data_IF_508846642222
#
_entry.id   IF_508846642222
#
_cell.length_a   1.000
_cell.length_b   1.000
_cell.length_c   1.000
_cell.angle_alpha   90.00
_cell.angle_beta   90.00
_cell.angle_gamma   90.00
#
_symmetry.space_group_name_H-M   'P 1'
#
loop_
_entity.id
_entity.type
_entity.pdbx_description
1 polymer ?
#
# COMPACT_ATOMS: atom_id res chain seq x y z
N UNK A 1 -17.97 42.00 -35.00
CA UNK A 1 -16.69 41.50 -35.80
C UNK A 1 -15.07 41.59 -35.34
N UNK A 2 -14.89 42.68 -36.00
CA UNK A 2 -13.02 43.28 -36.75
C UNK A 2 -12.44 43.40 -34.82
N UNK A 3 -12.88 43.71 -33.77
CA UNK A 3 -12.34 43.93 -32.42
C UNK A 3 -12.32 42.14 -32.27
N UNK A 4 -12.95 41.83 -32.07
CA UNK A 4 -12.91 40.23 -31.19
C UNK A 4 -11.93 39.08 -32.05
N UNK A 5 -11.73 39.46 -33.38
CA UNK A 5 -11.25 38.61 -34.66
C UNK A 5 -9.38 38.97 -33.90
N UNK A 6 -9.72 40.29 -33.75
CA UNK A 6 -8.09 40.95 -33.63
C UNK A 6 -7.53 40.59 -32.18
N UNK A 7 -8.58 40.17 -30.92
CA UNK A 7 -8.38 40.13 -29.84
C UNK A 7 -7.58 38.18 -29.92
N UNK A 8 -8.75 37.37 -30.79
CA UNK A 8 -8.07 36.23 -30.38
C UNK A 8 -6.56 36.10 -31.46
N UNK A 9 -6.61 36.57 -32.39
CA UNK A 9 -5.04 36.56 -32.99
C UNK A 9 -4.02 36.88 -32.06
N UNK A 10 -4.23 37.74 -30.93
CA UNK A 10 -3.26 38.68 -30.33
C UNK A 10 -3.28 37.44 -29.13
N UNK A 11 -4.05 36.84 -28.70
CA UNK A 11 -4.04 35.78 -27.67
C UNK A 11 -3.59 34.66 -28.04
N UNK A 12 -3.55 34.05 -29.44
CA UNK A 12 -3.13 33.01 -29.54
C UNK A 12 -1.55 33.20 -29.93
N UNK A 13 -0.62 34.27 -30.54
CA UNK A 13 0.55 34.96 -30.92
C UNK A 13 1.02 34.89 -29.51
N UNK A 14 0.49 35.40 -28.58
CA UNK A 14 0.78 35.51 -26.75
C UNK A 14 1.08 34.00 -26.28
N UNK A 15 0.25 33.21 -26.41
CA UNK A 15 0.45 32.02 -25.98
C UNK A 15 1.36 31.03 -27.17
N UNK A 16 1.40 31.32 -28.03
CA UNK A 16 2.74 30.16 -29.01
C UNK A 16 4.14 31.11 -28.29
N UNK A 17 4.18 32.37 -28.47
CA UNK A 17 5.50 33.09 -27.55
C UNK A 17 5.95 32.43 -26.25
N UNK A 18 5.06 32.46 -25.20
CA UNK A 18 5.09 31.79 -23.71
C UNK A 18 5.01 30.24 -24.27
N UNK A 19 5.01 29.30 -25.02
CA UNK A 19 5.22 27.80 -25.09
C UNK A 19 6.69 27.74 -25.94
N UNK A 20 7.22 28.98 -26.59
CA UNK A 20 8.33 28.59 -27.13
C UNK A 20 9.41 29.18 -26.22
N UNK A 21 9.36 29.95 -25.39
CA UNK A 21 9.84 29.99 -24.21
C UNK A 21 10.62 29.34 -22.91
N UNK A 22 9.23 28.51 -22.55
CA UNK A 22 9.37 27.66 -21.63
C UNK A 22 10.17 26.52 -21.46
N UNK A 23 10.43 26.03 -22.82
CA UNK A 23 11.77 24.77 -22.59
C UNK A 23 13.36 25.48 -21.48
N UNK A 24 13.36 26.85 -21.70
CA UNK A 24 14.71 27.46 -21.26
C UNK A 24 14.63 27.58 -19.89
N UNK A 25 13.34 28.62 -19.04
CA UNK A 25 13.22 28.62 -17.69
C UNK A 25 13.45 27.84 -16.57
N UNK A 26 12.94 26.68 -16.99
CA UNK A 26 12.33 25.40 -16.09
C UNK A 26 14.61 24.72 -15.41
N UNK A 27 15.17 25.20 -16.01
CA UNK A 27 16.49 24.26 -15.11
C UNK A 27 16.96 25.21 -14.02
N UNK A 28 16.43 26.82 -13.62
CA UNK A 28 16.42 28.10 -12.30
C UNK A 28 16.59 27.00 -11.45
N UNK A 29 16.34 25.38 -10.69
CA UNK A 29 15.99 25.15 -9.73
C UNK A 29 17.19 23.70 -9.48
N UNK A 30 18.45 23.77 -9.95
CA UNK A 30 19.26 22.49 -9.67
C UNK A 30 19.49 23.12 -8.62
N UNK A 31 19.26 22.79 -7.27
CA UNK A 31 19.86 23.40 -6.18
C UNK A 31 21.09 22.01 -6.17
N UNK A 32 22.08 22.23 -6.31
CA UNK A 32 23.40 21.82 -6.01
C UNK A 32 23.91 21.71 -4.93
N UNK A 33 23.48 20.97 -3.52
CA UNK A 33 23.49 21.10 -2.11
C UNK A 33 25.59 21.05 -1.98
N UNK A 34 26.07 21.90 -1.32
CA UNK A 34 26.95 22.72 -1.18
C UNK A 34 27.19 21.57 -0.42
N UNK A 35 28.92 20.83 -1.27
CA UNK A 35 29.15 20.01 -0.77
C UNK A 35 30.05 20.29 0.77
N UNK A 36 29.16 19.11 1.50
CA UNK A 36 29.60 19.60 3.32
C UNK A 36 30.98 19.80 3.66
N UNK A 37 31.09 20.62 4.08
CA UNK A 37 33.03 21.14 4.52
C UNK A 37 33.39 20.46 5.26
N UNK A 38 33.96 19.73 4.79
CA UNK A 38 35.01 19.03 5.79
C UNK A 38 35.07 19.44 7.52
N UNK A 39 34.52 18.58 8.26
CA UNK A 39 34.66 19.21 10.00
C UNK A 39 36.39 18.00 9.99
N UNK A 40 37.18 18.36 9.42
CA UNK A 40 38.65 18.15 10.02
C UNK A 40 38.63 19.03 11.44
N UNK A 41 39.01 18.43 12.32
CA UNK A 41 39.67 18.89 13.75
C UNK A 41 40.41 19.99 13.73
N UNK A 42 40.02 21.48 13.52
CA UNK A 42 41.06 22.49 13.00
C UNK A 42 41.92 22.96 14.35
N UNK A 43 42.32 21.55 15.42
CA UNK A 43 43.17 22.13 16.17
C UNK A 43 43.53 20.32 16.30
N UNK A 44 45.22 20.43 16.97
CA UNK A 44 45.37 19.49 17.69
C UNK A 44 46.46 19.58 18.59
N UNK A 45 46.03 18.91 19.96
CA UNK A 45 46.70 18.98 21.26
C UNK A 45 48.20 18.44 21.55
N UNK A 46 48.99 19.55 21.85
CA UNK A 46 50.49 19.25 21.62
C UNK A 46 51.09 19.73 23.58
N UNK A 47 51.78 18.63 23.73
CA UNK A 47 52.54 18.55 25.12
C UNK A 47 54.14 18.33 25.14
N UNK A 48 54.76 19.09 26.00
CA UNK A 48 56.36 18.67 25.79
C UNK A 48 56.95 18.85 26.85
N UNK A 49 58.42 18.89 26.55
CA UNK A 49 59.08 18.98 28.18
C UNK A 49 60.16 20.05 27.63
N UNK A 50 60.55 21.02 27.61
CA UNK A 50 61.29 22.27 27.15
C UNK A 50 62.68 21.99 27.75
N UNK A 51 64.10 21.85 27.24
CA UNK A 51 65.36 21.48 27.91
C UNK A 51 66.28 22.36 27.01
N UNK A 52 67.65 22.86 28.16
CA UNK A 52 68.25 23.42 27.52
C UNK A 52 69.26 22.58 26.27
N UNK A 53 69.16 22.97 25.47
CA UNK A 53 69.93 22.22 24.33
C UNK A 53 71.63 21.75 24.97
N UNK A 54 72.51 22.70 25.59
CA UNK A 54 73.79 22.69 26.16
C UNK A 54 73.83 22.57 27.64
N UNK A 55 73.02 21.99 28.34
CA UNK A 55 73.31 21.49 29.58
C UNK A 55 72.04 19.86 30.04
N UNK A 56 70.93 20.00 28.97
CA UNK A 56 70.05 18.87 29.42
C UNK A 56 69.14 19.24 30.04
N UNK A 57 69.30 20.28 30.87
CA UNK A 57 68.37 20.63 32.30
C UNK A 57 67.18 21.08 31.73
N UNK A 58 66.31 21.06 32.68
CA UNK A 58 64.65 21.55 32.11
C UNK A 58 65.85 23.44 31.99
N UNK A 59 64.68 24.37 30.93
CA UNK A 59 65.05 25.63 31.50
C UNK A 59 63.69 25.91 32.51
N UNK A 60 64.36 27.39 32.74
CA UNK A 60 63.60 28.30 34.29
C UNK A 60 62.00 28.15 33.88
N UNK A 61 61.06 28.35 34.92
CA UNK A 61 59.99 28.42 35.00
C UNK A 61 59.79 29.85 34.41
N UNK A 62 58.91 29.72 33.20
CA UNK A 62 58.72 31.34 32.87
C UNK A 62 57.88 31.74 31.22
N UNK A 63 57.45 32.66 30.63
CA UNK A 63 57.02 32.47 29.47
C UNK A 63 58.14 32.35 28.41
N UNK A 64 57.46 31.55 27.37
CA UNK A 64 58.29 31.45 26.41
C UNK A 64 57.45 31.46 24.98
N UNK A 65 58.07 31.77 23.47
CA UNK A 65 57.15 32.02 22.21
C UNK A 65 57.39 30.78 21.40
N UNK A 66 56.52 30.07 20.87
CA UNK A 66 56.71 28.93 20.41
C UNK A 66 56.09 29.38 18.92
N UNK A 67 56.02 28.50 17.82
CA UNK A 67 56.26 28.79 16.19
C UNK A 67 56.32 27.38 16.03
N UNK A 68 55.11 26.73 15.48
CA UNK A 68 54.52 25.32 15.04
C UNK A 68 54.77 25.64 13.96
N UNK A 69 55.40 24.61 12.87
CA UNK A 69 55.33 24.41 11.16
C UNK A 69 55.05 22.59 11.01
N UNK A 70 53.66 22.56 10.06
CA UNK A 70 54.10 21.15 9.65
C UNK A 70 54.18 21.28 8.41
N UNK A 71 55.09 20.14 7.68
CA UNK A 71 55.38 19.61 6.31
C UNK A 71 55.25 18.87 6.15
N UNK A 72 55.23 18.24 4.91
CA UNK A 72 55.05 17.08 4.37
C UNK A 72 56.28 16.26 4.03
N UNK A 73 57.50 16.69 4.65
CA UNK A 73 58.26 16.05 4.87
C UNK A 73 59.39 15.75 6.38
N UNK A 74 60.09 15.23 6.97
CA UNK A 74 61.03 15.26 7.65
C UNK A 74 62.47 16.03 7.35
N UNK A 75 62.48 16.38 6.32
CA UNK A 75 63.45 17.51 6.21
C UNK A 75 63.68 17.83 5.21
N UNK A 76 63.53 19.64 4.25
CA UNK A 76 62.72 19.95 3.41
C UNK A 76 61.46 20.10 3.19
N UNK A 77 61.26 19.70 2.41
CA UNK A 77 59.27 19.91 2.06
C UNK A 77 58.74 21.16 1.72
N UNK A 78 57.37 20.90 1.59
CA UNK A 78 56.11 22.00 1.64
C UNK A 78 55.67 22.23 3.08
N UNK A 79 55.91 23.39 3.23
CA UNK A 79 55.01 24.20 4.91
C UNK A 79 53.65 23.64 4.40
N UNK A 80 52.94 23.11 5.45
CA UNK A 80 51.85 22.87 5.01
C UNK A 80 50.62 24.21 5.91
N UNK A 81 51.05 24.34 7.18
CA UNK A 81 50.47 25.23 8.31
C UNK A 81 51.29 25.56 8.81
N UNK A 82 51.29 26.42 10.18
CA UNK A 82 51.58 27.24 11.16
C UNK A 82 51.07 27.87 12.15
N UNK A 83 51.24 27.99 13.13
CA UNK A 83 51.28 28.66 14.24
C UNK A 83 51.78 28.79 15.38
N UNK A 84 51.52 29.70 16.01
CA UNK A 84 52.12 30.75 17.34
C UNK A 84 51.71 30.71 18.36
N UNK A 85 52.49 29.95 19.63
CA UNK A 85 51.82 30.39 20.56
C UNK A 85 52.40 30.81 21.96
N UNK A 86 51.83 31.89 22.55
CA UNK A 86 52.87 32.26 23.65
C UNK A 86 52.46 31.12 25.03
N UNK A 87 53.01 31.08 25.75
CA UNK A 87 53.10 29.77 26.73
C UNK A 87 53.67 29.62 27.69
N UNK A 88 53.28 29.80 29.21
CA UNK A 88 53.92 29.88 30.57
C UNK A 88 54.39 27.96 30.31
N UNK A 89 55.68 28.04 30.74
CA UNK A 89 56.55 26.81 30.87
C UNK A 89 56.83 26.33 32.43
N UNK A 90 56.79 25.63 32.94
CA UNK A 90 56.76 25.47 34.40
C UNK A 90 57.45 23.90 34.87
N UNK A 91 58.70 23.91 35.62
CA UNK A 91 59.91 22.55 34.81
C UNK A 91 60.07 21.51 33.34
N UNK A 92 59.87 23.05 33.08
CA UNK A 92 60.29 22.40 31.66
C UNK A 92 58.71 22.29 30.68
N UNK A 93 57.78 21.70 31.42
CA UNK A 93 56.56 21.29 31.09
C UNK A 93 55.71 22.57 30.13
N UNK A 94 55.07 22.17 28.79
CA UNK A 94 54.06 23.42 28.26
C UNK A 94 52.90 22.32 27.85
N UNK A 95 51.75 22.74 27.22
CA UNK A 95 50.64 21.93 26.80
C UNK A 95 50.12 23.23 26.02
N UNK A 96 49.85 22.64 24.57
CA UNK A 96 48.94 23.63 24.00
C UNK A 96 47.70 23.21 22.65
N UNK A 97 46.92 23.91 22.30
CA UNK A 97 46.00 23.67 20.78
C UNK A 97 46.74 24.25 20.08
N UNK A 98 47.46 23.54 18.37
CA UNK A 98 48.12 23.97 18.01
C UNK A 98 46.71 24.33 16.47
N UNK A 99 46.41 25.77 15.99
CA UNK A 99 46.08 25.77 15.11
C UNK A 99 45.99 25.63 13.66
N UNK A 100 45.36 24.65 12.73
CA UNK A 100 45.67 23.82 12.09
C UNK A 100 45.23 24.34 10.26
N UNK A 101 44.79 25.31 10.46
CA UNK A 101 43.73 26.34 9.84
C UNK A 101 43.06 25.38 8.61
N UNK A 102 42.19 25.62 7.97
CA UNK A 102 41.42 25.04 7.29
C UNK A 102 42.13 24.04 6.02
N UNK A 103 43.38 24.30 5.92
CA UNK A 103 43.81 23.84 4.71
C UNK A 103 44.78 22.20 5.25
N UNK A 104 44.61 21.95 6.22
CA UNK A 104 45.10 20.22 6.53
C UNK A 104 43.80 19.67 6.02
N UNK A 105 43.55 19.41 5.32
CA UNK A 105 42.19 18.69 4.76
C UNK A 105 41.91 17.20 4.75
N UNK A 106 42.65 16.45 5.13
CA UNK A 106 42.38 15.19 5.44
C UNK A 106 43.39 13.74 6.49
N UNK A 107 44.78 14.49 6.24
CA UNK A 107 45.70 13.80 6.96
C UNK A 107 46.40 12.65 6.51
N UNK A 108 46.02 12.47 4.76
CA UNK A 108 46.33 11.11 4.25
C UNK A 108 48.00 10.70 3.72
N UNK A 109 48.42 12.23 4.54
CA UNK A 109 49.84 12.14 3.86
C UNK A 109 50.50 12.19 5.33
N UNK A 110 51.90 11.74 5.71
CA UNK A 110 52.52 11.70 7.03
C UNK A 110 52.59 13.34 7.17
N UNK A 111 52.53 14.07 8.39
CA UNK A 111 53.08 15.18 8.33
C UNK A 111 54.16 15.25 9.56
N UNK A 112 55.13 16.32 9.40
CA UNK A 112 56.10 16.65 10.30
C UNK A 112 55.89 17.92 10.51
N UNK A 113 55.92 17.70 12.35
CA UNK A 113 56.38 19.41 12.92
C UNK A 113 57.45 19.84 13.47
N UNK A 114 58.00 20.99 12.77
CA UNK A 114 59.08 21.52 13.23
C UNK A 114 58.42 22.56 14.33
N UNK A 115 60.03 23.11 15.44
CA UNK A 115 58.89 23.55 16.74
C UNK A 115 60.20 24.51 16.40
N UNK A 116 60.20 25.64 16.49
CA UNK A 116 60.90 27.20 17.34
C UNK A 116 60.33 27.75 18.41
N UNK A 117 61.92 27.58 19.56
CA UNK A 117 61.03 28.08 20.81
C UNK A 117 62.25 30.17 20.78
N UNK A 118 61.47 30.66 21.55
CA UNK A 118 62.04 31.55 22.25
C UNK A 118 62.03 32.10 23.02
N UNK A 119 62.83 32.71 23.96
CA UNK A 119 62.74 33.60 25.29
C UNK A 119 62.56 34.98 25.27
N UNK A 120 62.64 35.69 24.50
CA UNK A 120 62.21 36.92 24.24
C UNK A 120 61.21 37.34 23.22
N UNK A 121 60.76 36.25 22.47
CA UNK A 121 59.79 36.30 21.18
C UNK A 121 60.54 36.51 19.82
N UNK A 122 61.69 37.14 20.07
CA UNK A 122 62.44 37.79 18.53
C UNK A 122 63.52 36.56 18.15
N UNK A 123 63.81 36.07 18.85
CA UNK A 123 65.02 34.99 18.03
C UNK A 123 64.60 33.74 18.46
N UNK A 124 64.62 33.13 17.42
CA UNK A 124 64.11 31.51 17.66
C UNK A 124 64.72 30.22 17.45
N UNK A 125 65.66 29.31 18.25
CA UNK A 125 66.00 28.04 18.45
C UNK A 125 65.17 27.37 18.16
N UNK A 126 65.63 26.41 16.63
CA UNK A 126 64.88 25.26 16.57
C UNK A 126 65.06 24.00 16.35
N UNK A 127 64.12 22.98 17.02
CA UNK A 127 64.29 21.69 17.03
C UNK A 127 65.02 21.16 16.00
N UNK A 128 66.72 20.40 16.27
CA UNK A 128 67.12 19.47 15.44
C UNK A 128 66.29 18.72 14.50
N UNK A 129 65.15 18.09 15.60
CA UNK A 129 64.47 16.94 14.26
C UNK A 129 62.89 17.47 14.28
N UNK A 130 62.51 17.14 13.15
CA UNK A 130 60.80 17.28 13.13
C UNK A 130 59.86 16.42 13.76
N UNK A 131 59.16 16.47 14.94
CA UNK A 131 58.25 15.50 15.26
C UNK A 131 57.38 14.77 14.25
N UNK A 132 57.65 13.88 13.82
CA UNK A 132 56.34 13.12 12.88
C UNK A 132 55.15 12.74 13.96
N UNK A 133 54.16 13.40 13.11
CA UNK A 133 52.63 13.07 13.41
C UNK A 133 52.17 11.48 13.38
N UNK A 134 51.48 10.59 14.44
CA UNK A 134 51.13 9.80 13.93
C UNK A 134 49.87 9.59 14.69
N UNK A 135 49.00 8.73 13.53
CA UNK A 135 47.69 8.06 14.50
C UNK A 135 47.66 8.11 15.46
N UNK A 136 46.61 7.63 16.41
CA UNK A 136 46.54 6.75 18.14
C UNK A 136 46.57 5.30 17.29
N UNK A 137 47.10 4.46 18.41
CA UNK A 137 47.17 2.84 18.11
C UNK A 137 44.99 2.60 18.03
N UNK A 138 44.58 3.45 18.49
CA UNK A 138 42.41 2.95 18.05
C UNK A 138 42.28 3.76 17.31
N UNK A 139 43.14 5.24 16.68
CA UNK A 139 42.54 5.52 15.55
C UNK A 139 42.68 5.05 14.50
N UNK A 140 43.71 3.61 14.22
CA UNK A 140 43.35 2.75 12.95
C UNK A 140 42.69 1.70 13.04
N UNK A 141 41.88 1.95 13.89
CA UNK A 141 40.35 0.74 13.42
C UNK A 141 39.01 1.52 13.51
N UNK A 142 39.11 2.85 13.99
CA UNK A 142 37.87 4.02 13.77
C UNK A 142 38.57 4.66 12.71
N UNK A 143 38.90 4.45 11.35
CA UNK A 143 39.06 4.98 9.58
C UNK A 143 37.62 6.40 9.66
N UNK A 144 38.46 7.03 9.42
CA UNK A 144 37.51 8.59 9.09
C UNK A 144 36.13 7.81 7.77
N UNK A 145 35.07 8.20 7.75
CA UNK A 145 33.97 7.86 7.24
C UNK A 145 34.43 9.03 5.70
N UNK A 146 35.15 8.52 4.38
CA UNK A 146 35.82 9.01 3.78
C UNK A 146 34.75 9.14 2.51
N UNK A 147 34.58 10.67 1.91
CA UNK A 147 33.89 11.21 1.39
C UNK A 147 34.37 10.87 -0.37
N UNK A 148 34.06 10.69 -0.88
CA UNK A 148 33.88 10.25 -2.59
C UNK A 148 32.72 9.99 -3.31
N UNK A 149 33.12 10.70 -4.55
CA UNK A 149 31.84 10.30 -5.38
C UNK A 149 31.80 8.72 -6.31
N UNK A 150 32.80 8.07 -5.96
CA UNK A 150 33.13 6.50 -6.69
C UNK A 150 33.52 5.68 -5.35
N UNK A 151 33.40 4.39 -5.57
CA UNK A 151 33.59 3.10 -5.07
C UNK A 151 35.16 3.14 -4.47
N UNK A 152 36.14 3.13 -3.23
CA UNK A 152 37.72 2.96 -3.73
C UNK A 152 37.97 1.77 -3.86
N UNK A 153 39.28 1.96 -4.83
CA UNK A 153 39.04 0.77 -5.24
C UNK A 153 40.66 -0.17 -5.11
N UNK A 154 41.48 0.93 -4.05
CA UNK A 154 42.40 0.75 -3.39
C UNK A 154 42.86 0.35 -2.02
N UNK A 155 43.55 0.01 -1.33
CA UNK A 155 43.35 -0.28 0.49
C UNK A 155 41.84 -0.62 1.07
N UNK A 156 41.49 -1.80 0.17
CA UNK A 156 40.24 -2.67 0.77
C UNK A 156 40.37 -3.38 1.71
N UNK A 157 39.40 -3.38 2.86
CA UNK A 157 39.26 -4.21 4.16
C UNK A 157 37.82 -3.90 4.66
N UNK A 158 37.41 -5.24 5.28
CA UNK A 158 35.88 -5.41 5.86
C UNK A 158 36.23 -4.43 6.50
N UNK A 159 35.04 -3.92 6.84
CA UNK A 159 34.69 -2.37 7.48
C UNK A 159 34.78 -1.65 7.34
N UNK A 160 35.94 -1.02 6.07
CA UNK A 160 36.23 0.19 5.39
C UNK A 160 34.27 0.78 5.10
N UNK A 161 34.69 2.06 5.19
CA UNK A 161 33.26 2.90 5.06
C UNK A 161 33.38 4.12 4.29
N UNK A 162 32.67 4.22 3.50
CA UNK A 162 32.59 5.54 2.34
C UNK A 162 31.34 5.98 2.67
N UNK A 163 31.67 7.27 2.15
CA UNK A 163 30.10 8.37 1.91
C UNK A 163 30.12 8.92 0.46
N UNK A 164 29.17 7.67 -0.50
CA UNK A 164 28.75 8.53 -2.10
C UNK A 164 28.27 9.77 -1.76
N UNK A 165 28.84 10.76 -2.50
CA UNK A 165 29.17 11.92 -2.79
C UNK A 165 28.08 12.44 -4.01
N UNK A 166 27.91 11.08 -4.65
CA UNK A 166 26.94 11.32 -6.13
C UNK A 166 25.52 10.69 -5.71
N UNK A 167 25.96 9.92 -4.34
CA UNK A 167 24.17 8.83 -4.59
C UNK A 167 23.88 9.22 -3.31
N UNK A 168 24.46 10.28 -1.98
CA UNK A 168 23.70 10.64 -1.14
C UNK A 168 23.91 9.08 -0.19
N UNK A 169 24.56 8.09 -0.40
CA UNK A 169 24.56 7.21 0.41
C UNK A 169 26.06 6.37 1.24
N UNK A 170 25.81 5.83 2.63
CA UNK A 170 26.86 5.68 3.26
C UNK A 170 27.11 3.89 2.52
N UNK A 171 28.76 3.64 2.24
CA UNK A 171 29.27 2.51 2.20
C UNK A 171 29.72 2.00 2.68
N UNK A 172 29.55 0.51 3.23
CA UNK A 172 30.59 -0.53 3.85
C UNK A 172 30.88 -1.63 2.74
N UNK A 173 32.48 -1.82 3.13
CA UNK A 173 33.25 -2.57 2.03
C UNK A 173 32.92 -4.43 3.55
N UNK A 174 32.14 -5.22 2.59
CA UNK A 174 32.21 -6.30 3.16
C UNK A 174 33.14 -7.31 3.48
N UNK A 175 34.89 -7.17 2.51
CA UNK A 175 35.02 -7.73 2.60
C UNK A 175 35.52 -8.51 0.66
N UNK A 176 34.40 -8.28 0.13
CA UNK A 176 34.15 -8.31 -1.00
C UNK A 176 33.90 -7.58 -2.24
N UNK A 177 32.51 -6.91 -1.66
CA UNK A 177 32.23 -5.91 -2.07
C UNK A 177 31.46 -4.57 -1.88
N UNK A 178 31.65 -3.66 -2.02
CA UNK A 178 30.95 -2.29 -1.23
C UNK A 178 29.22 -2.65 -1.37
N UNK A 179 28.80 -2.44 0.22
CA UNK A 179 27.54 -2.88 0.19
C UNK A 179 26.74 -1.12 0.04
N UNK A 180 25.83 -1.10 -0.17
CA UNK A 180 25.01 0.41 0.68
C UNK A 180 24.45 -0.03 1.62
N UNK A 181 24.70 0.97 2.82
CA UNK A 181 23.97 0.95 4.11
C UNK A 181 22.51 1.37 3.59
N UNK A 182 21.41 0.63 3.63
CA UNK A 182 20.37 1.14 3.17
C UNK A 182 19.25 2.69 4.21
N UNK A 183 19.29 3.64 3.55
CA UNK A 183 18.94 4.39 3.95
C UNK A 183 17.13 4.96 4.02
N UNK A 184 16.71 3.65 2.93
CA UNK A 184 15.29 3.86 3.17
C UNK A 184 15.00 1.90 2.66
N UNK A 185 13.95 1.80 2.89
CA UNK A 185 12.75 0.80 2.86
C UNK A 185 12.97 0.28 1.40
N UNK A 186 12.92 0.73 0.61
CA UNK A 186 12.90 0.18 -0.83
C UNK A 186 14.40 0.00 -1.25
N UNK A 187 16.09 0.62 -0.54
CA UNK A 187 16.82 0.18 -0.57
C UNK A 187 17.45 -0.57 0.16
N UNK A 188 16.63 -1.15 0.94
CA UNK A 188 16.94 -2.59 1.88
C UNK A 188 16.16 -3.62 0.92
N UNK A 189 14.90 -3.51 0.44
CA UNK A 189 14.38 -4.54 -0.43
C UNK A 189 15.35 -5.02 -1.68
N UNK A 190 15.49 -3.75 -2.39
CA UNK A 190 16.72 -4.17 -3.45
C UNK A 190 17.74 -4.96 -3.33
N UNK A 191 18.64 -4.74 -1.70
CA UNK A 191 19.52 -5.74 -1.37
C UNK A 191 19.57 -7.54 -1.40
N UNK A 192 18.10 -7.55 -0.84
CA UNK A 192 17.95 -9.04 -1.46
C UNK A 192 18.35 -9.67 -2.47
N UNK A 193 18.45 -9.09 -3.79
CA UNK A 193 18.20 -9.36 -5.00
C UNK A 193 17.20 -9.87 -5.72
N UNK A 194 17.51 -10.80 -6.85
CA UNK A 194 16.53 -11.23 -8.31
C UNK A 194 15.46 -12.36 -7.40
N UNK A 195 15.58 -12.60 -6.35
CA UNK A 195 14.33 -13.69 -5.81
C UNK A 195 13.50 -12.80 -5.10
N UNK A 196 12.31 -13.75 -4.68
CA UNK A 196 11.07 -13.10 -4.32
C UNK A 196 11.52 -12.65 -2.66
N UNK A 197 11.88 -11.97 -2.37
CA UNK A 197 11.92 -10.98 -1.11
C UNK A 197 11.13 -11.52 -0.11
N UNK A 198 11.13 -12.00 1.11
CA UNK A 198 10.03 -12.42 1.73
C UNK A 198 10.58 -11.58 3.27
N UNK A 199 9.59 -10.95 3.52
CA UNK A 199 9.27 -10.05 5.25
C UNK A 199 8.64 -11.35 5.97
N UNK A 200 9.96 -11.72 6.28
CA UNK A 200 10.04 -12.93 8.02
C UNK A 200 9.30 -12.27 9.24
N UNK A 201 8.48 -12.19 10.10
CA UNK A 201 7.88 -11.49 10.87
C UNK A 201 8.21 -12.86 11.69
N UNK A 202 9.01 -12.84 13.24
CA UNK A 202 9.12 -13.94 13.68
C UNK A 202 9.45 -13.74 15.14
N UNK A 203 9.75 -14.04 16.11
CA UNK A 203 9.85 -14.39 17.68
C UNK A 203 10.99 -14.37 18.12
N UNK A 204 12.12 -14.67 17.03
CA UNK A 204 13.36 -15.04 17.03
C UNK A 204 14.02 -13.65 18.74
N UNK A 205 13.82 -12.66 18.58
CA UNK A 205 14.52 -11.98 19.86
C UNK A 205 13.62 -11.70 20.54
N UNK A 206 12.47 -12.47 21.34
CA UNK A 206 11.32 -12.25 22.17
C UNK A 206 9.89 -11.78 22.07
N UNK A 207 9.73 -11.38 20.83
CA UNK A 207 8.73 -10.32 20.28
C UNK A 207 7.27 -11.06 20.65
N UNK A 208 6.24 -9.90 21.42
CA UNK A 208 4.85 -10.41 21.33
C UNK A 208 3.92 -9.96 20.62
N UNK A 209 3.87 -9.57 19.64
CA UNK A 209 3.17 -8.88 18.75
C UNK A 209 3.39 -9.30 17.65
N UNK A 210 2.46 -8.94 16.43
CA UNK A 210 2.51 -9.01 14.76
C UNK A 210 2.56 -7.72 14.05
N UNK A 211 2.49 -7.90 12.53
CA UNK A 211 2.43 -6.62 12.03
C UNK A 211 0.56 -5.89 11.56
N UNK A 212 0.80 -4.77 11.48
CA UNK A 212 0.43 -3.95 11.57
C UNK A 212 0.07 -2.27 10.85
N UNK A 213 -1.17 -2.33 10.48
CA UNK A 213 -0.98 -0.66 9.26
C UNK A 213 -2.19 -0.05 10.21
N UNK A 214 -1.69 0.46 10.78
CA UNK A 214 -2.63 2.01 11.30
C UNK A 214 -2.25 3.13 10.32
N UNK A 215 -3.76 3.65 10.73
CA UNK A 215 -4.27 5.09 9.99
C UNK A 215 -4.72 6.42 10.90
N UNK A 216 -3.91 6.56 11.42
CA UNK A 216 -4.51 7.02 12.91
C UNK A 216 -4.81 8.71 12.31
N UNK A 217 -5.65 9.39 11.46
CA UNK A 217 -5.75 10.74 11.10
C UNK A 217 -7.64 11.10 11.02
N UNK A 218 -8.07 11.92 11.48
CA UNK A 218 -9.80 12.33 11.77
C UNK A 218 -10.03 12.26 10.63
N UNK A 219 -9.23 12.08 9.40
CA UNK A 219 -10.20 12.85 7.80
C UNK A 219 -10.51 11.87 6.90
N UNK A 220 -10.64 10.42 7.26
CA UNK A 220 -10.74 9.42 6.41
C UNK A 220 -9.71 8.96 5.92
N UNK A 221 -8.38 8.43 6.49
CA UNK A 221 -7.40 7.59 5.01
C UNK A 221 -7.97 6.56 4.95
N UNK A 222 -7.78 6.04 3.48
CA UNK A 222 -8.08 4.57 3.06
C UNK A 222 -6.71 3.58 3.37
N UNK A 223 -6.94 2.57 3.75
CA UNK A 223 -5.54 1.53 3.87
C UNK A 223 -5.67 0.89 2.30
N UNK A 224 -5.00 1.64 1.17
CA UNK A 224 -4.81 0.76 0.25
C UNK A 224 -3.54 -0.42 -0.23
N UNK A 225 -4.11 -1.45 -0.24
CA UNK A 225 -3.58 -2.76 -0.67
C UNK A 225 -3.20 -2.47 -2.06
N UNK A 226 -2.39 -2.33 -3.01
CA UNK A 226 -2.18 -2.38 -4.01
C UNK A 226 -1.35 -3.20 -4.21
N UNK A 227 -1.69 -4.84 -4.83
CA UNK A 227 -1.02 -5.63 -5.60
C UNK A 227 -0.62 -5.69 -7.11
N UNK A 228 0.35 -4.61 -7.15
CA UNK A 228 0.80 -4.71 -8.25
C UNK A 228 1.62 -5.55 -8.72
N UNK A 229 0.89 -5.78 -10.73
CA UNK A 229 1.48 -6.85 -11.32
C UNK A 229 0.07 -7.83 -11.54
N UNK A 230 0.80 -9.21 -11.80
CA UNK A 230 -0.15 -10.66 -11.59
C UNK A 230 0.09 -10.72 -10.29
N UNK A 231 0.08 -9.74 -9.58
CA UNK A 231 -0.46 -9.93 -8.23
C UNK A 231 -1.81 -10.37 -7.60
N UNK A 232 -2.32 -11.60 -7.08
CA UNK A 232 -3.63 -11.26 -6.28
C UNK A 232 -3.38 -11.03 -5.01
N UNK A 233 -4.22 -10.35 -4.44
CA UNK A 233 -4.19 -10.29 -2.70
C UNK A 233 -4.74 -11.68 -2.39
N UNK A 234 -4.27 -12.94 -2.58
CA UNK A 234 -4.62 -14.23 -2.16
C UNK A 234 -3.93 -14.18 -0.87
N UNK A 235 -5.36 -14.18 -0.13
CA UNK A 235 -5.49 -14.27 1.50
C UNK A 235 -5.25 -15.99 1.35
N UNK A 236 -3.97 -16.31 1.83
CA UNK A 236 -3.40 -17.67 1.61
C UNK A 236 -2.87 -18.49 3.14
N UNK A 237 -3.04 -19.95 3.45
CA UNK A 237 -1.99 -20.04 3.99
C UNK A 237 -1.39 -21.36 3.84
N UNK A 238 -0.05 -21.62 3.81
CA UNK A 238 1.04 -22.51 4.04
C UNK A 238 0.91 -23.09 2.50
N UNK A 239 0.55 -22.28 1.31
CA UNK A 239 0.20 -22.51 -0.09
C UNK A 239 -0.83 -22.84 -0.76
N UNK A 240 -2.15 -22.83 0.45
CA UNK A 240 -3.48 -23.03 -0.34
C UNK A 240 -4.40 -21.94 -0.10
N UNK A 241 -5.30 -20.97 -1.25
CA UNK A 241 -5.43 -19.98 -1.47
C UNK A 241 -7.17 -20.95 -0.65
N UNK A 242 -7.76 -19.21 0.71
CA UNK A 242 -8.64 -19.77 1.22
C UNK A 242 -9.39 -18.54 0.43
N UNK A 243 -9.10 -17.30 0.55
CA UNK A 243 -9.80 -16.39 -0.34
C UNK A 243 -8.61 -15.87 -1.18
N UNK A 244 -9.23 -16.05 -2.51
CA UNK A 244 -8.32 -15.64 -3.96
C UNK A 244 -9.38 -14.13 -3.74
N UNK A 245 -8.47 -12.52 -2.82
CA UNK A 245 -8.99 -11.29 -3.55
C UNK A 245 -7.63 -11.62 -4.64
N UNK A 246 -8.40 -12.63 -6.01
CA UNK A 246 -8.32 -11.54 -7.18
C UNK A 246 -8.97 -10.67 -7.39
N UNK A 247 -10.37 -10.70 -8.36
CA UNK A 247 -11.60 -10.34 -8.08
C UNK A 247 -12.46 -10.83 -6.99
N UNK A 248 -12.18 -11.94 -7.25
CA UNK A 248 -13.27 -13.26 -6.28
C UNK A 248 -13.37 -13.14 -5.05
N UNK A 249 -13.27 -12.47 -4.18
CA UNK A 249 -13.78 -12.60 -2.73
C UNK A 249 -15.57 -12.71 -2.33
N UNK A 250 -15.90 -12.96 -1.09
CA UNK A 250 -17.19 -12.92 -1.15
C UNK A 250 -17.66 -11.77 -0.65
N UNK A 251 -18.43 -11.27 -2.01
CA UNK A 251 -18.70 -9.69 -1.96
C UNK A 251 -20.15 -9.33 -1.36
N UNK A 252 -19.49 -8.85 -0.14
CA UNK A 252 -20.32 -8.13 0.91
C UNK A 252 -20.43 -6.33 0.22
N UNK A 253 -21.49 -6.11 0.49
CA UNK A 253 -21.83 -4.73 -0.18
C UNK A 253 -22.95 -3.74 0.58
N UNK A 254 -22.17 -3.81 2.05
CA UNK A 254 -23.27 -2.61 3.14
C UNK A 254 -23.42 -1.42 2.50
N UNK A 255 -23.74 -0.96 1.31
CA UNK A 255 -23.35 0.60 0.79
C UNK A 255 -25.02 0.73 0.77
N UNK A 256 -25.31 1.90 0.70
CA UNK A 256 -26.57 2.46 0.34
C UNK A 256 -26.89 2.92 -0.95
N UNK A 257 -26.06 2.03 -2.05
CA UNK A 257 -26.15 2.06 -3.20
C UNK A 257 -26.76 0.97 -3.69
N UNK A 258 -26.97 0.30 -5.14
CA UNK A 258 -27.06 -0.83 -5.58
C UNK A 258 -26.20 -1.54 -6.10
N UNK A 259 -26.29 -2.85 -5.72
CA UNK A 259 -25.43 -4.26 -5.65
C UNK A 259 -26.00 -4.71 -7.30
N UNK A 260 -25.48 -5.18 -8.27
CA UNK A 260 -25.82 -6.10 -9.43
C UNK A 260 -24.80 -6.70 -9.55
N UNK A 261 -25.74 -8.04 -10.62
CA UNK A 261 -24.80 -9.09 -10.40
C UNK A 261 -25.46 -9.89 -11.87
N UNK A 262 -24.59 -9.42 -12.67
CA UNK A 262 -24.89 -10.02 -14.03
C UNK A 262 -24.15 -10.77 -15.24
N UNK A 263 -24.63 -11.81 -15.28
CA UNK A 263 -23.56 -12.69 -16.35
C UNK A 263 -24.03 -13.53 -17.01
N UNK A 264 -24.16 -13.89 -18.72
CA UNK A 264 -24.04 -14.60 -19.57
C UNK A 264 -24.61 -16.12 -19.23
N UNK A 265 -23.51 -16.73 -18.35
CA UNK A 265 -23.47 -18.05 -18.19
C UNK A 265 -24.14 -18.38 -17.03
N UNK A 266 -24.80 -20.00 -16.71
CA UNK A 266 -25.48 -20.53 -15.91
C UNK A 266 -24.64 -19.99 -14.23
N UNK A 267 -25.67 -18.90 -13.66
CA UNK A 267 -25.16 -18.11 -12.46
C UNK A 267 -25.43 -18.62 -11.10
N UNK A 268 -24.87 -19.87 -10.68
CA UNK A 268 -25.29 -20.99 -9.75
C UNK A 268 -25.64 -19.95 -8.73
N UNK A 269 -26.45 -19.45 -7.67
CA UNK A 269 -26.44 -19.05 -6.59
C UNK A 269 -27.18 -20.54 -5.69
N UNK A 270 -26.22 -21.45 -5.41
CA UNK A 270 -26.36 -22.66 -5.12
C UNK A 270 -26.51 -22.28 -3.61
N UNK A 271 -26.88 -22.46 -2.37
CA UNK A 271 -26.74 -22.67 -1.25
C UNK A 271 -26.78 -24.55 -0.82
N UNK A 272 -25.69 -25.29 -1.16
CA UNK A 272 -25.32 -26.51 -0.41
C UNK A 272 -26.07 -26.63 0.92
N UNK A 273 -26.20 -25.63 1.33
CA UNK A 273 -27.07 -26.13 3.20
C UNK A 273 -27.69 -24.68 2.87
N UNK A 274 -28.77 -24.48 3.84
CA UNK A 274 -29.66 -23.32 4.54
C UNK A 274 -30.52 -22.68 3.26
N UNK A 275 -30.98 -21.38 3.29
CA UNK A 275 -32.29 -20.84 2.44
C UNK A 275 -31.38 -19.79 1.68
N UNK A 276 -31.63 -19.54 0.27
CA UNK A 276 -31.70 -18.93 -0.13
C UNK A 276 -32.86 -17.81 -0.36
N UNK A 277 -32.59 -16.55 0.49
CA UNK A 277 -33.51 -15.27 0.90
C UNK A 277 -33.35 -14.46 -0.51
N UNK A 278 -34.43 -14.04 -1.37
CA UNK A 278 -34.55 -12.58 -1.93
C UNK A 278 -35.38 -12.01 -1.38
N UNK A 279 -35.18 -11.07 -0.65
CA UNK A 279 -36.46 -10.24 -0.07
C UNK A 279 -35.51 -7.96 -0.28
N UNK A 280 -37.27 -7.72 -0.63
CA UNK A 280 -36.83 -5.91 -0.71
C UNK A 280 -37.83 -5.86 0.47
N UNK A 281 -37.00 -5.11 1.02
CA UNK A 281 -37.71 -3.88 2.33
C UNK A 281 -38.57 -2.87 2.09
N UNK A 282 -37.83 -2.53 1.13
CA UNK A 282 -39.08 -1.60 0.12
C UNK A 282 -39.00 -1.83 -1.46
N UNK A 283 -40.46 -2.15 -2.27
CA UNK A 283 -40.49 -2.03 -3.35
C UNK A 283 -40.62 -3.86 -3.76
N UNK A 284 -40.38 -4.23 -4.59
CA UNK A 284 -40.78 -5.63 -5.14
C UNK A 284 -39.88 -6.25 -5.86
N UNK A 285 -39.82 -7.69 -5.58
CA UNK A 285 -38.71 -8.59 -6.18
C UNK A 285 -39.59 -8.92 -7.55
N UNK A 286 -38.58 -8.78 -8.54
CA UNK A 286 -39.50 -8.89 -9.86
C UNK A 286 -38.51 -10.45 -10.50
N UNK A 287 -39.02 -11.39 -10.51
CA UNK A 287 -38.51 -12.56 -11.20
C UNK A 287 -38.65 -12.34 -12.56
N UNK A 288 -38.14 -12.77 -13.82
CA UNK A 288 -38.59 -12.78 -15.19
C UNK A 288 -37.73 -14.16 -15.80
N UNK A 289 -38.56 -14.70 -16.77
CA UNK A 289 -37.46 -15.26 -17.62
C UNK A 289 -38.36 -14.61 -18.98
N UNK A 290 -37.26 -14.28 -19.61
CA UNK A 290 -37.80 -13.79 -20.83
C UNK A 290 -37.15 -15.12 -22.20
N UNK A 291 -36.79 -15.82 -21.74
CA UNK A 291 -36.55 -17.26 -22.61
C UNK A 291 -37.81 -17.72 -23.70
N UNK A 292 -37.20 -17.74 -24.66
CA UNK A 292 -38.61 -18.05 -25.74
C UNK A 292 -38.68 -19.47 -26.03
N UNK A 293 -38.05 -20.60 -25.51
CA UNK A 293 -37.92 -22.19 -25.48
C UNK A 293 -38.27 -22.51 -24.02
N UNK A 294 -39.54 -23.18 -23.64
CA UNK A 294 -39.85 -23.40 -22.57
C UNK A 294 -39.60 -23.15 -21.10
N UNK A 295 -40.24 -23.37 -20.24
CA UNK A 295 -40.58 -22.99 -18.64
C UNK A 295 -39.42 -21.72 -17.89
N UNK A 296 -39.37 -20.95 -19.02
CA UNK A 296 -38.57 -19.28 -18.22
C UNK A 296 -38.69 -18.89 -17.24
N UNK A 297 -39.42 -19.38 -16.02
CA UNK A 297 -39.09 -19.75 -14.81
C UNK A 297 -39.69 -21.26 -14.18
N UNK A 298 -38.44 -21.87 -14.19
CA UNK A 298 -39.12 -22.85 -13.42
C UNK A 298 -38.60 -23.19 -11.98
N UNK A 299 -39.94 -23.63 -11.68
CA UNK A 299 -39.50 -23.60 -9.56
C UNK A 299 -39.94 -25.39 -9.63
N UNK A 300 -38.63 -25.91 -8.77
CA UNK A 300 -38.91 -27.19 -8.67
C UNK A 300 -39.01 -27.63 -6.79
N UNK A 301 -39.72 -28.18 -6.50
CA UNK A 301 -39.80 -28.83 -4.93
C UNK A 301 -38.95 -29.51 -4.48
N UNK A 302 -38.64 -30.64 -5.65
CA UNK A 302 -37.93 -31.88 -5.61
C UNK A 302 -39.46 -33.10 -5.10
N UNK A 303 -39.06 -34.26 -5.78
CA UNK A 303 -40.27 -35.75 -5.49
C UNK A 303 -40.07 -35.97 -4.09
N UNK A 304 -39.35 -35.37 -3.07
CA UNK A 304 -39.06 -35.75 -1.76
C UNK A 304 -40.21 -35.50 -0.60
N UNK A 305 -40.64 -36.13 0.32
CA UNK A 305 -41.88 -36.49 1.31
C UNK A 305 -41.91 -35.25 2.27
N UNK A 306 -42.78 -34.31 1.53
CA UNK A 306 -42.82 -33.15 2.81
C UNK A 306 -41.97 -31.93 1.88
N UNK A 307 -41.64 -31.59 0.82
CA UNK A 307 -41.35 -30.76 0.06
C UNK A 307 -42.63 -29.91 -0.76
N UNK A 308 -42.55 -28.75 -0.98
CA UNK A 308 -43.81 -27.63 -2.14
C UNK A 308 -43.73 -26.31 -1.87
N UNK A 309 -44.04 -25.80 -2.69
CA UNK A 309 -43.64 -24.31 -3.70
C UNK A 309 -45.20 -24.15 -3.25
N UNK A 310 -44.97 -22.83 -2.00
CA UNK A 310 -46.05 -22.51 -1.10
C UNK A 310 -45.85 -20.65 -1.44
N UNK A 311 -46.99 -20.22 -1.96
CA UNK A 311 -47.02 -18.82 -2.31
C UNK A 311 -48.10 -17.87 -1.02
N UNK A 312 -47.76 -17.23 -0.78
CA UNK A 312 -48.05 -16.19 0.24
C UNK A 312 -49.19 -15.31 -0.14
N UNK A 313 -49.97 -14.93 0.18
CA UNK A 313 -50.15 -13.49 -0.48
C UNK A 313 -50.90 -12.30 0.83
N UNK A 314 -50.23 -10.85 1.04
CA UNK A 314 -51.21 -10.54 1.75
C UNK A 314 -52.67 -10.37 1.61
N UNK A 315 -53.08 -9.65 3.06
CA UNK A 315 -54.76 -9.72 3.21
C UNK A 315 -55.30 -8.94 2.32
N UNK A 316 -54.68 -7.77 1.65
CA UNK A 316 -55.04 -6.87 0.59
C UNK A 316 -55.16 -6.47 -0.84
N UNK A 317 -54.42 -7.49 -0.92
CA UNK A 317 -53.97 -8.06 -2.28
C UNK A 317 -53.87 -9.35 -3.00
N UNK A 318 -54.54 -10.18 -3.80
CA UNK A 318 -54.84 -11.31 -4.47
C UNK A 318 -53.62 -11.89 -4.90
N UNK A 319 -53.71 -13.01 -5.06
CA UNK A 319 -52.87 -13.71 -5.72
C UNK A 319 -53.54 -13.42 -7.41
N UNK A 320 -52.59 -12.87 -8.72
CA UNK A 320 -53.14 -13.20 -10.08
C UNK A 320 -52.23 -13.27 -11.07
N UNK A 321 -52.98 -14.42 -12.19
CA UNK A 321 -52.40 -14.59 -13.46
C UNK A 321 -53.11 -14.02 -14.56
N UNK A 322 -52.36 -13.76 -15.33
CA UNK A 322 -53.03 -13.02 -16.66
C UNK A 322 -52.33 -13.47 -18.00
N UNK A 323 -52.78 -13.45 -19.18
CA UNK A 323 -52.34 -13.84 -20.19
C UNK A 323 -51.94 -15.57 -20.33
N UNK A 324 -51.81 -15.77 -21.79
CA UNK A 324 -51.60 -17.46 -22.12
C UNK A 324 -52.84 -18.51 -21.65
N UNK A 325 -52.85 -19.85 -21.60
CA UNK A 325 -53.06 -20.72 -21.21
C UNK A 325 -52.78 -20.95 -19.69
N UNK A 326 -53.42 -21.07 -18.81
CA UNK A 326 -53.41 -21.51 -17.57
C UNK A 326 -53.72 -23.49 -17.46
N UNK A 327 -52.49 -24.45 -16.85
CA UNK A 327 -52.94 -25.69 -16.75
C UNK A 327 -52.14 -26.31 -15.90
N UNK A 328 -53.34 -26.98 -14.74
CA UNK A 328 -52.95 -27.67 -13.42
C UNK A 328 -53.23 -28.90 -13.93
N UNK A 329 -51.78 -29.75 -13.83
CA UNK A 329 -51.87 -31.01 -13.64
C UNK A 329 -51.33 -31.27 -12.48
N UNK A 330 -51.89 -32.79 -11.73
CA UNK A 330 -51.78 -33.36 -10.71
C UNK A 330 -52.45 -34.70 -10.57
N UNK A 331 -51.38 -35.88 -10.02
CA UNK A 331 -51.45 -37.04 -9.40
C UNK A 331 -52.55 -37.22 -8.07
N UNK A 332 -52.77 -36.07 -7.07
CA UNK A 332 -53.06 -35.94 -6.51
C UNK A 332 -54.54 -34.97 -6.17
N UNK A 333 -54.67 -35.07 -4.94
CA UNK A 333 -55.71 -33.78 -4.68
C UNK A 333 -55.75 -32.55 -4.93
N UNK A 334 -56.65 -31.72 -6.30
CA UNK A 334 -56.20 -30.16 -6.37
C UNK A 334 -57.63 -29.47 -4.96
N UNK A 335 -56.95 -28.53 -4.29
CA UNK A 335 -58.09 -27.96 -3.40
C UNK A 335 -58.08 -26.54 -3.78
N UNK A 336 -59.29 -25.98 -3.56
CA UNK A 336 -59.64 -24.67 -4.47
C UNK A 336 -60.57 -24.42 -3.23
N UNK A 337 -60.82 -23.09 -2.18
CA UNK A 337 -61.40 -22.97 -1.24
C UNK A 337 -61.13 -21.45 -0.65
N UNK A 338 -62.05 -20.98 -0.68
CA UNK A 338 -61.51 -19.10 -0.03
C UNK A 338 -63.04 -18.59 1.19
N UNK A 339 -62.68 -17.75 1.67
CA UNK A 339 -64.17 -17.19 2.77
C UNK A 339 -64.85 -16.49 1.98
N UNK A 340 -65.31 -16.23 0.81
CA UNK A 340 -65.99 -15.36 0.21
C UNK A 340 -66.44 -16.16 -0.98
N UNK A 341 -67.06 -15.66 -1.86
CA UNK A 341 -67.96 -16.12 -3.23
C UNK A 341 -66.53 -16.25 -3.97
N UNK A 342 -65.78 -17.56 -4.41
CA UNK A 342 -66.03 -18.18 -5.71
C UNK A 342 -66.19 -17.94 -7.20
N UNK A 343 -65.85 -17.65 -8.20
CA UNK A 343 -66.49 -17.76 -9.40
C UNK A 343 -65.05 -18.69 -10.36
N UNK A 344 -65.94 -19.12 -11.26
CA UNK A 344 -65.49 -19.99 -12.16
C UNK A 344 -66.34 -19.59 -13.32
N UNK A 345 -65.08 -19.43 -14.39
CA UNK A 345 -66.54 -18.67 -15.99
C UNK A 345 -64.94 -18.25 -17.06
N UNK A 346 -65.68 -18.02 -18.07
CA UNK A 346 -65.70 -18.25 -19.25
C UNK A 346 -65.63 -16.55 -19.93
N UNK A 347 -65.06 -15.66 -20.53
CA UNK A 347 -65.95 -14.31 -21.20
C UNK A 347 -66.40 -14.44 -22.58
N UNK A 348 -65.59 -15.84 -23.37
CA UNK A 348 -65.67 -16.29 -24.65
C UNK A 348 -66.04 -17.99 -24.62
N UNK A 349 -66.38 -19.01 -25.12
CA UNK A 349 -66.20 -20.20 -25.15
C UNK A 349 -66.46 -20.74 -23.64
N UNK A 350 -67.03 -22.20 -23.75
CA UNK A 350 -67.84 -23.10 -22.59
C UNK A 350 -66.75 -23.36 -21.84
N UNK A 351 -67.59 -23.22 -20.21
CA UNK A 351 -66.93 -23.96 -19.28
C UNK A 351 -67.64 -25.81 -19.28
N UNK A 352 -66.11 -26.05 -19.05
CA UNK A 352 -66.26 -27.65 -19.01
C UNK A 352 -66.09 -28.16 -17.69
N UNK A 353 -67.03 -28.87 -17.32
CA UNK A 353 -66.01 -29.74 -15.65
C UNK A 353 -66.76 -31.56 -16.05
N UNK A 354 -65.53 -31.83 -15.96
CA UNK A 354 -65.55 -33.54 -15.84
C UNK A 354 -65.63 -34.51 -15.25
N UNK A 355 -65.62 -35.73 -14.86
CA UNK A 355 -65.37 -36.54 -14.18
C UNK A 355 -64.81 -37.96 -14.25
N UNK A 356 -64.11 -37.91 -15.08
CA UNK A 356 -63.90 -39.73 -16.36
C UNK A 356 -63.23 -40.35 -15.27
N UNK A 357 -63.25 -40.73 -14.28
CA UNK A 357 -63.56 -41.42 -13.34
C UNK A 357 -64.09 -41.43 -11.68
N UNK A 358 -65.49 -41.32 -11.43
CA UNK A 358 -66.03 -40.84 -10.17
C UNK A 358 -67.07 -40.07 -10.01
N UNK A 359 -67.70 -39.20 -9.70
CA UNK A 359 -68.81 -38.40 -9.91
C UNK A 359 -68.97 -36.94 -9.73
N UNK A 360 -69.20 -36.03 -10.37
CA UNK A 360 -69.24 -34.74 -10.36
C UNK A 360 -70.61 -34.49 -9.25
N UNK A 361 -69.98 -33.58 -8.33
CA UNK A 361 -71.16 -33.41 -6.72
C UNK A 361 -71.11 -31.96 -7.13
N UNK A 362 -72.63 -31.27 -6.79
CA UNK A 362 -72.43 -29.56 -6.41
C UNK A 362 -73.43 -29.65 -5.60
N UNK A 363 -72.93 -29.49 -4.10
CA UNK A 363 -73.67 -28.89 -2.92
C UNK A 363 -73.63 -27.47 -2.46
N UNK A 364 -75.16 -27.18 -1.97
CA UNK A 364 -75.44 -25.72 -1.70
C UNK A 364 -75.81 -25.71 0.06
N UNK A 365 -75.30 -25.94 0.80
CA UNK A 365 -75.22 -25.52 2.34
C UNK A 365 -76.01 -24.30 3.21
N UNK A 366 -76.02 -23.49 2.12
CA UNK A 366 -76.74 -22.25 2.31
C UNK A 366 -78.33 -21.83 3.06
N UNK A 367 -78.72 -21.38 4.11
CA UNK A 367 -79.96 -21.51 4.71
C UNK A 367 -80.63 -20.53 4.35
N UNK A 368 -80.39 -20.18 2.78
CA UNK A 368 -81.43 -18.96 2.45
C UNK A 368 -81.78 -19.91 0.92
N UNK A 369 -82.79 -19.17 0.85
CA UNK A 369 -83.48 -19.79 -0.88
C UNK A 369 -82.70 -19.56 -1.91
N UNK A 370 -82.63 -20.81 -2.97
CA UNK A 370 -81.61 -20.79 -3.88
C UNK A 370 -80.74 -21.19 -4.05
N UNK A 371 -80.52 -22.45 -2.91
CA UNK A 371 -78.58 -22.85 -2.73
C UNK A 371 -78.03 -23.46 -3.65
N UNK A 372 -78.70 -23.86 -5.08
CA UNK A 372 -77.84 -24.29 -6.02
C UNK A 372 -78.96 -23.85 -6.60
N UNK A 373 -78.78 -22.70 -7.61
CA UNK A 373 -79.56 -22.05 -9.07
C UNK A 373 -78.83 -22.33 -9.81
N UNK A 374 -79.73 -23.08 -11.37
CA UNK A 374 -78.86 -23.17 -12.86
C UNK A 374 -80.09 -22.46 -13.34
N UNK A 375 -79.39 -21.32 -14.24
CA UNK A 375 -80.65 -20.29 -15.16
C UNK A 375 -79.44 -20.49 -16.97
N UNK A 376 -80.52 -20.67 -17.70
CA UNK A 376 -80.04 -20.30 -19.07
C UNK A 376 -80.67 -19.45 -19.62
N UNK A 377 -79.70 -18.14 -20.09
CA UNK A 377 -80.60 -16.69 -20.36
C UNK A 377 -80.87 -16.66 -21.79
N UNK A 378 -80.63 -17.92 -22.43
CA UNK A 378 -81.18 -18.23 -23.87
C UNK A 378 -80.88 -19.88 -23.83
N UNK A 379 -81.78 -20.45 -25.26
CA UNK A 379 -82.10 -21.63 -25.48
C UNK A 379 -82.78 -22.85 -24.29
N UNK A 380 -82.15 -23.89 -23.67
CA UNK A 380 -82.34 -24.99 -22.72
C UNK A 380 -81.09 -25.70 -21.62
N UNK A 381 -81.78 -26.00 -20.94
CA UNK A 381 -80.96 -26.59 -20.20
C UNK A 381 -81.56 -28.34 -20.30
N UNK A 382 -80.48 -29.06 -20.70
CA UNK A 382 -80.24 -30.40 -21.26
C UNK A 382 -79.81 -30.97 -20.30
N UNK A 383 -80.36 -32.15 -19.51
CA UNK A 383 -79.99 -33.27 -18.98
C UNK A 383 -80.47 -34.48 -19.40
N UNK A 384 -78.94 -35.17 -19.46
CA UNK A 384 -79.42 -36.77 -20.02
C UNK A 384 -78.66 -37.76 -19.23
N UNK A 385 -78.83 -38.69 -19.02
CA UNK A 385 -78.40 -40.02 -18.02
C UNK A 385 -79.36 -41.28 -18.91
N UNK A 386 -78.04 -42.15 -18.70
CA UNK A 386 -78.48 -43.11 -20.15
C UNK A 386 -78.91 -44.25 -18.93
N UNK A 387 -79.10 -44.44 -17.54
CA UNK A 387 -80.41 -45.53 -16.86
C UNK A 387 -81.17 -45.02 -16.24
N UNK A 388 -81.33 -44.18 -15.04
CA UNK A 388 -81.93 -43.08 -14.31
C UNK A 388 -81.82 -41.80 -14.29
N UNK A 389 -82.91 -41.28 -13.70
CA UNK A 389 -82.22 -39.67 -13.80
C UNK A 389 -82.80 -38.71 -12.42
N UNK A 390 -83.74 -39.37 -12.04
CA UNK A 390 -84.07 -39.23 -10.24
C UNK A 390 -84.69 -40.56 -9.31
N UNK A 391 -84.55 -40.35 -8.34
CA UNK A 391 -84.26 -41.18 -7.35
C UNK A 391 -85.07 -41.40 -5.77
#
# INVERSE_FOLDING_TARGET
>A
MRIAKILLHSVIGLVTAINLLSPGLFFMGVQTADAATLGAPSTIGYQGRLKSASSGSVVSNGTYYFRFYLYDASTGGTQVTSDTATLTVTNGYFSTNIDLSTDVVDFVNNLWMEIGVSSDGVTYDTMTTRVKLNSSAYSFVTRSIENSASAPATDLFNGRMYFNTTTGKLNVYNGTAWVGVSNNLDDAYNNFGAAASKITIDAAESQTGGLEFELSATNNPNLVIDTQGTGDFVIQDAGSTWAQFTDGQAFDVNGTGAISLDADAASNFNTSVGDLTFEAEIGSLILKGDEAVADAIYLDANDAAGTGITMVTGVTAGYSLSGGPFNVSSTGILNLYGGGAATFGTTVGDVTLSADSGSLIFHGDENVADAIQVVAAAGGIDISASNRFFH
#
